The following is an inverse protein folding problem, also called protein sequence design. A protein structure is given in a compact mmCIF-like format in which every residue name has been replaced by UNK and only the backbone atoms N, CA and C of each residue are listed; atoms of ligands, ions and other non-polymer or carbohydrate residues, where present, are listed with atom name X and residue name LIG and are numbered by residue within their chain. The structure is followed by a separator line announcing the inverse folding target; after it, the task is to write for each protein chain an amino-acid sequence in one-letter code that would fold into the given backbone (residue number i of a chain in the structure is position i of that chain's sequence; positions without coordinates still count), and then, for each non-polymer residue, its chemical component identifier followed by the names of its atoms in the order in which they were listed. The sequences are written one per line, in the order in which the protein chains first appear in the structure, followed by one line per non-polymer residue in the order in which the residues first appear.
data_IF_952976999683
#
_entry.id   IF_952976999683
#
_cell.length_a   1.000
_cell.length_b   1.000
_cell.length_c   1.000
_cell.angle_alpha   90.00
_cell.angle_beta   90.00
_cell.angle_gamma   90.00
#
_symmetry.space_group_name_H-M   'P 1'
#
loop_
_entity.id
_entity.type
_entity.pdbx_description
1 polymer ?
#
# COMPACT_ATOMS: atom_id res chain seq x y z
N UNK A 1 -5.47 -13.25 9.95
CA UNK A 1 -5.14 -12.88 8.94
C UNK A 1 -6.28 -11.48 9.42
N UNK A 2 -5.77 -10.29 8.98
CA UNK A 2 -6.31 -8.83 9.08
C UNK A 2 -6.52 -8.38 7.79
N UNK A 3 -7.39 -8.13 6.83
CA UNK A 3 -7.78 -7.36 5.71
C UNK A 3 -7.68 -5.63 6.63
N UNK A 4 -7.69 -5.01 5.64
CA UNK A 4 -7.46 -3.43 5.93
C UNK A 4 -8.08 -2.81 4.80
N UNK A 5 -8.51 -1.68 4.32
CA UNK A 5 -8.51 -1.12 3.34
C UNK A 5 -8.66 0.56 3.60
N UNK A 6 -8.07 0.80 2.42
CA UNK A 6 -7.55 2.35 3.09
C UNK A 6 -8.36 2.96 1.86
N UNK A 7 -9.14 4.39 2.31
CA UNK A 7 -9.99 4.98 1.42
C UNK A 7 -9.84 6.67 1.67
N UNK A 8 -9.51 7.45 1.06
CA UNK A 8 -9.47 8.66 0.67
C UNK A 8 -10.39 9.21 -0.34
N UNK A 9 -10.96 10.71 0.03
CA UNK A 9 -11.37 11.54 -0.90
C UNK A 9 -10.19 12.53 -1.70
N UNK A 10 -10.46 11.58 -2.80
CA UNK A 10 -8.82 11.93 -3.85
C UNK A 10 -8.23 11.49 -3.68
N UNK A 11 -7.21 11.13 -5.20
CA UNK A 11 -5.97 10.08 -5.21
C UNK A 11 -5.05 10.85 -4.66
N UNK A 12 -4.83 12.16 -4.21
CA UNK A 12 -3.73 12.47 -3.82
C UNK A 12 -3.18 12.03 -2.87
N UNK A 13 -1.46 11.56 -2.98
CA UNK A 13 -0.66 10.20 -1.97
C UNK A 13 -1.28 9.82 -1.16
N UNK A 14 -2.83 9.19 -1.87
CA UNK A 14 -3.03 7.75 -0.65
C UNK A 14 -2.35 6.56 -1.29
N UNK A 15 -1.48 6.32 -2.28
CA UNK A 15 -0.68 5.24 -3.42
C UNK A 15 0.68 5.48 -1.90
N UNK A 16 1.58 6.79 -1.85
CA UNK A 16 2.35 6.90 -1.15
C UNK A 16 2.25 6.78 0.17
N UNK A 17 1.35 6.76 0.80
CA UNK A 17 0.79 6.63 2.13
C UNK A 17 0.50 5.24 2.33
N UNK A 18 0.11 4.55 1.75
CA UNK A 18 -0.26 2.83 1.99
C UNK A 18 1.04 2.70 1.51
N UNK A 19 1.91 2.33 0.74
CA UNK A 19 3.40 2.02 0.19
C UNK A 19 4.29 2.04 1.38
N UNK A 20 4.51 3.58 2.06
CA UNK A 20 5.21 3.16 3.54
C UNK A 20 4.76 2.72 4.46
N UNK A 21 3.67 2.51 4.58
CA UNK A 21 2.85 1.49 5.71
C UNK A 21 3.01 0.18 5.36
N UNK A 22 2.88 0.01 4.01
CA UNK A 22 3.26 -1.27 3.97
C UNK A 22 4.70 -2.05 4.07
N UNK A 23 5.58 -0.68 3.53
CA UNK A 23 7.63 -0.92 3.59
C UNK A 23 7.17 -1.47 5.11
N UNK A 24 6.87 -0.78 6.28
CA UNK A 24 7.27 -0.38 7.35
C UNK A 24 6.49 -1.79 8.35
N UNK A 25 5.38 -2.21 7.94
CA UNK A 25 4.97 -3.34 8.21
C UNK A 25 5.64 -4.74 7.74
N UNK A 26 6.16 -4.59 6.56
CA UNK A 26 6.71 -5.66 6.27
C UNK A 26 8.33 -6.00 6.84
N UNK A 27 8.79 -4.80 7.40
CA UNK A 27 10.58 -4.62 8.25
C UNK A 27 9.93 -5.20 9.44
N UNK A 28 8.60 -5.17 10.25
CA UNK A 28 8.25 -5.59 11.40
C UNK A 28 7.80 -7.42 10.87
N UNK A 29 8.22 -8.17 10.27
CA UNK A 29 8.52 -9.28 10.38
C UNK A 29 6.78 -9.52 9.54
N UNK A 30 5.80 -8.92 9.22
CA UNK A 30 4.37 -8.93 8.83
C UNK A 30 4.66 -9.53 7.44
N UNK A 31 4.25 -11.06 7.46
CA UNK A 31 3.97 -11.27 5.90
C UNK A 31 2.38 -10.51 5.32
N UNK A 32 2.65 -9.35 4.02
CA UNK A 32 1.59 -8.61 3.82
C UNK A 32 1.80 -8.76 2.00
N UNK A 33 0.52 -8.83 2.28
CA UNK A 33 -0.50 -8.52 0.35
C UNK A 33 -1.09 -7.46 0.66
N UNK A 34 -0.31 -6.33 -0.23
CA UNK A 34 -0.76 -5.15 -0.52
C UNK A 34 -1.30 -5.40 -2.25
N UNK A 35 -2.82 -5.23 -2.68
CA UNK A 35 -3.71 -5.11 -3.75
C UNK A 35 -3.84 -4.10 -4.15
N UNK A 36 -3.85 -3.60 -5.33
CA UNK A 36 -4.29 -2.43 -5.79
C UNK A 36 -5.87 -2.08 -6.23
N UNK A 37 -6.43 -1.80 -6.02
CA UNK A 37 -7.84 -1.39 -6.53
C UNK A 37 -8.59 -0.40 -7.08
N UNK A 38 -7.02 0.62 -7.74
CA UNK A 38 -7.59 1.59 -9.01
C UNK A 38 -7.11 1.75 -10.00
N UNK A 39 -7.56 1.36 -11.15
CA UNK A 39 -6.77 0.94 -12.04
C UNK A 39 -5.98 2.35 -13.09
N UNK A 40 -6.33 3.88 -12.03
CA UNK A 40 -5.74 4.76 -12.38
C UNK A 40 -4.29 4.96 -11.41
N UNK A 41 -3.97 4.20 -10.40
CA UNK A 41 -2.93 4.55 -9.68
C UNK A 41 -2.10 3.36 -9.07
N UNK A 42 -1.00 3.35 -9.61
CA UNK A 42 -0.22 2.50 -8.78
C UNK A 42 0.37 2.22 -7.83
N UNK A 43 -0.21 1.47 -7.11
CA UNK A 43 -0.31 1.43 -5.34
C UNK A 43 0.73 0.39 -5.36
N UNK A 44 2.15 0.17 -6.25
CA UNK A 44 2.71 -0.91 -6.48
C UNK A 44 4.22 -0.61 -6.29
N UNK A 45 4.73 0.48 -7.14
CA UNK A 45 5.56 1.16 -7.82
C UNK A 45 7.01 1.42 -7.08
N UNK A 46 6.34 1.94 -5.91
CA UNK A 46 7.45 2.19 -4.84
C UNK A 46 8.43 0.85 -4.03
N UNK A 47 6.86 -0.34 -3.93
CA UNK A 47 7.59 -1.56 -3.14
C UNK A 47 8.58 -2.15 -4.11
N UNK A 48 8.19 -1.91 -5.55
CA UNK A 48 9.33 -2.97 -6.59
C UNK A 48 10.59 -3.17 -6.58
N UNK A 49 11.54 -2.22 -5.28
CA UNK A 49 12.89 -2.80 -4.52
C UNK A 49 12.75 -3.30 -3.75
N UNK A 50 12.05 -4.30 -2.67
CA UNK A 50 12.55 -4.93 -2.19
C UNK A 50 12.41 -6.62 -2.19
#
# INVERSE_FOLDING_TARGET
MRQIAIYRKGKIGICTTTQNLTAVLATMSNKILLAGCDPKADSTRVLLVA
#
